data_IF_492597583040
#
_entry.id   IF_492597583040
#
_cell.length_a   1.000
_cell.length_b   1.000
_cell.length_c   1.000
_cell.angle_alpha   90.00
_cell.angle_beta   90.00
_cell.angle_gamma   90.00
#
_symmetry.space_group_name_H-M   'P 1'
#
loop_
_entity.id
_entity.type
_entity.pdbx_description
1 polymer ?
#
# COMPACT_ATOMS: atom_id res chain seq x y z
N UNK A 1 -20.36 -18.33 14.64
CA UNK A 1 -20.78 -17.89 13.48
C UNK A 1 -20.02 -18.36 11.92
N UNK A 2 -20.49 -19.18 10.86
CA UNK A 2 -19.74 -19.37 10.02
C UNK A 2 -19.53 -18.21 9.13
N UNK A 3 -18.32 -18.00 9.45
CA UNK A 3 -18.06 -16.97 7.75
C UNK A 3 -18.22 -17.80 6.32
N UNK A 4 -18.93 -17.23 5.29
CA UNK A 4 -19.11 -18.03 4.21
C UNK A 4 -17.84 -17.28 3.00
N UNK A 5 -17.31 -18.02 2.44
CA UNK A 5 -16.15 -17.32 1.03
C UNK A 5 -16.52 -16.12 0.59
N UNK A 6 -15.72 -15.38 1.04
CA UNK A 6 -15.82 -14.10 0.11
C UNK A 6 -15.48 -13.92 -1.53
N UNK A 7 -14.63 -15.17 -1.51
CA UNK A 7 -14.90 -15.31 -3.46
C UNK A 7 -15.42 -16.15 -4.20
N UNK A 8 -15.69 -15.51 -5.29
CA UNK A 8 -16.45 -15.90 -6.34
C UNK A 8 -15.55 -16.21 -7.60
N UNK A 9 -15.38 -17.94 -7.42
CA UNK A 9 -14.39 -18.71 -8.17
C UNK A 9 -15.17 -18.47 -9.74
N UNK A 10 -15.93 -18.47 -10.18
CA UNK A 10 -16.94 -18.31 -11.19
C UNK A 10 -16.41 -16.82 -11.68
N UNK A 11 -16.28 -15.79 -11.25
CA UNK A 11 -16.15 -14.57 -11.66
C UNK A 11 -14.80 -14.02 -11.40
N UNK A 12 -14.00 -14.98 -10.33
CA UNK A 12 -12.68 -14.49 -9.95
C UNK A 12 -12.12 -13.26 -9.23
N UNK A 13 -13.55 -12.84 -8.38
CA UNK A 13 -13.51 -11.25 -7.76
C UNK A 13 -14.63 -11.69 -6.61
N UNK A 14 -14.52 -10.35 -5.37
CA UNK A 14 -15.51 -10.88 -4.35
C UNK A 14 -16.21 -9.82 -3.88
N UNK A 15 -17.49 -10.41 -3.47
CA UNK A 15 -18.96 -9.77 -3.82
C UNK A 15 -19.00 -8.47 -2.88
N UNK A 16 -17.96 -7.15 -2.97
CA UNK A 16 -18.00 -6.23 -2.68
C UNK A 16 -17.03 -5.30 -3.54
N UNK A 17 -17.14 -4.23 -3.70
CA UNK A 17 -15.95 -2.99 -4.37
C UNK A 17 -15.03 -3.79 -3.86
N UNK A 18 -14.09 -3.60 -4.70
CA UNK A 18 -12.57 -4.10 -4.48
C UNK A 18 -11.68 -4.30 -5.71
N UNK A 19 -10.26 -3.51 -4.89
CA UNK A 19 -9.01 -3.57 -5.66
C UNK A 19 -8.05 -4.34 -5.40
N UNK A 20 -8.01 -5.45 -6.13
CA UNK A 20 -7.09 -6.39 -6.21
C UNK A 20 -7.04 -6.78 -7.48
N UNK A 21 -5.51 -7.11 -7.47
CA UNK A 21 -4.92 -8.46 -8.12
C UNK A 21 -5.03 -9.69 -7.32
N UNK A 22 -5.31 -10.63 -8.44
CA UNK A 22 -4.79 -11.81 -7.97
C UNK A 22 -3.68 -12.24 -7.49
N UNK A 23 -3.70 -12.72 -5.93
CA UNK A 23 -2.38 -13.08 -5.11
C UNK A 23 -1.97 -14.16 -5.92
N UNK A 24 -2.83 -15.12 -6.30
CA UNK A 24 -2.11 -16.35 -6.93
C UNK A 24 -0.68 -15.79 -8.53
N UNK A 25 -1.08 -15.07 -8.94
CA UNK A 25 -0.13 -14.70 -9.67
C UNK A 25 1.03 -14.60 -9.65
N UNK A 26 1.42 -14.52 -8.05
CA UNK A 26 2.73 -14.21 -7.40
C UNK A 26 3.11 -16.23 -7.02
N UNK A 27 2.27 -16.87 -6.80
CA UNK A 27 2.31 -18.17 -6.21
C UNK A 27 3.73 -19.07 -7.16
N UNK A 28 4.11 -18.57 -8.29
CA UNK A 28 5.42 -18.92 -8.96
C UNK A 28 6.65 -18.93 -8.43
N UNK A 29 6.87 -17.48 -7.83
CA UNK A 29 7.67 -16.79 -7.31
C UNK A 29 7.63 -17.04 -5.56
N UNK A 30 6.24 -16.77 -4.72
CA UNK A 30 6.78 -17.08 -3.77
C UNK A 30 5.98 -18.09 -2.84
N UNK A 31 5.12 -19.26 -3.66
CA UNK A 31 4.31 -19.64 -3.18
C UNK A 31 2.82 -19.44 -3.02
N UNK A 32 2.31 -20.04 -2.34
CA UNK A 32 0.82 -19.95 -2.06
C UNK A 32 1.14 -18.53 -1.09
N UNK A 33 -0.17 -17.78 -1.35
CA UNK A 33 -0.56 -16.92 -0.54
C UNK A 33 -1.47 -17.26 0.76
N UNK A 34 -0.89 -16.60 1.99
CA UNK A 34 -1.91 -16.96 3.24
C UNK A 34 -1.54 -18.67 3.47
N UNK A 35 -0.60 -18.96 3.00
CA UNK A 35 0.03 -20.37 3.94
C UNK A 35 0.56 -20.50 5.18
N UNK A 36 1.26 -19.45 5.27
CA UNK A 36 2.01 -19.28 5.98
C UNK A 36 1.65 -18.41 7.51
N UNK A 37 2.35 -18.85 8.30
CA UNK A 37 1.80 -18.40 9.99
C UNK A 37 0.39 -18.68 10.16
N UNK A 38 -0.69 -19.52 9.65
CA UNK A 38 -1.69 -20.06 10.28
C UNK A 38 -3.19 -19.55 9.77
N UNK A 39 -2.83 -17.89 8.93
CA UNK A 39 -3.88 -17.34 8.39
C UNK A 39 -3.86 -16.76 7.13
N UNK A 40 -5.12 -16.79 6.57
CA UNK A 40 -4.94 -16.42 4.64
C UNK A 40 -5.11 -14.76 5.12
N UNK A 41 -5.18 -13.59 5.82
CA UNK A 41 -5.29 -12.58 5.59
C UNK A 41 -4.69 -12.00 6.89
N UNK A 42 -4.32 -10.50 7.29
CA UNK A 42 -3.13 -9.95 7.54
C UNK A 42 -3.82 -10.33 9.21
N UNK A 43 -2.91 -9.38 10.01
CA UNK A 43 -2.98 -10.18 11.63
C UNK A 43 -4.29 -9.32 11.59
N UNK A 44 -4.93 -10.12 12.71
CA UNK A 44 -6.24 -9.79 13.64
C UNK A 44 -6.26 -8.65 15.05
N UNK A 45 -5.12 -8.64 15.33
CA UNK A 45 -4.43 -7.89 16.29
C UNK A 45 -4.05 -6.50 15.97
N UNK A 46 -4.12 -6.13 14.77
CA UNK A 46 -3.69 -4.95 14.11
C UNK A 46 -4.54 -3.80 13.81
N UNK A 47 -5.60 -3.55 14.44
CA UNK A 47 -6.28 -2.73 15.19
C UNK A 47 -7.51 -3.27 16.12
N UNK A 48 -7.99 -2.89 16.86
CA UNK A 48 -9.29 -3.20 17.96
C UNK A 48 -10.20 -3.25 17.29
N UNK A 49 -10.57 -2.31 15.86
CA UNK A 49 -11.82 -1.78 15.90
C UNK A 49 -11.54 -1.58 14.18
N UNK A 50 -10.69 -2.48 13.30
CA UNK A 50 -10.90 -2.49 11.96
C UNK A 50 -12.08 -3.21 11.35
N UNK A 51 -11.99 -4.33 12.37
CA UNK A 51 -13.18 -4.90 11.47
C UNK A 51 -14.87 -4.69 11.31
N UNK A 52 -15.07 -3.94 12.62
CA UNK A 52 -16.10 -3.20 13.21
C UNK A 52 -16.65 -1.98 11.96
N UNK A 53 -15.58 -1.40 12.08
CA UNK A 53 -15.57 0.24 11.09
C UNK A 53 -15.51 -0.04 9.65
N UNK A 54 -14.86 -1.26 9.31
CA UNK A 54 -13.77 -0.99 7.62
C UNK A 54 -14.60 -2.48 6.76
N UNK A 55 -15.48 -2.38 6.16
CA UNK A 55 -16.07 -3.56 5.26
C UNK A 55 -15.82 -3.98 4.01
N UNK A 56 -14.78 -2.94 3.08
CA UNK A 56 -14.17 -2.98 1.71
C UNK A 56 -12.75 -3.04 2.09
N UNK A 57 -12.11 -3.28 3.19
CA UNK A 57 -10.76 -2.97 3.05
C UNK A 57 -9.17 -3.36 2.83
N UNK A 58 -9.43 -4.72 2.86
CA UNK A 58 -8.40 -5.77 2.57
C UNK A 58 -8.21 -5.63 0.48
N UNK A 59 -6.65 -5.28 0.56
CA UNK A 59 -6.32 -4.95 -1.00
C UNK A 59 -5.59 -6.15 -1.38
N UNK A 60 -4.82 -6.37 -2.42
CA UNK A 60 -3.60 -6.92 -3.08
C UNK A 60 -3.31 -6.50 -4.21
N UNK A 61 -1.76 -6.46 -4.35
CA UNK A 61 -0.78 -5.73 -5.48
C UNK A 61 -0.19 -6.58 -5.78
N UNK A 62 0.33 -7.32 -6.83
CA UNK A 62 0.71 -7.89 -7.85
C UNK A 62 1.97 -7.59 -8.30
N UNK A 63 3.04 -7.36 -8.82
CA UNK A 63 3.88 -7.15 -9.64
C UNK A 63 5.07 -8.47 -9.88
N UNK A 64 5.51 -8.72 -10.82
CA UNK A 64 6.49 -9.30 -11.10
C UNK A 64 7.69 -9.06 -12.52
N UNK A 65 8.68 -9.87 -12.19
CA UNK A 65 9.81 -9.35 -13.43
C UNK A 65 10.07 -8.31 -13.60
N UNK A 66 10.10 -6.70 -12.85
CA UNK A 66 10.47 -5.75 -13.07
C UNK A 66 11.89 -5.79 -13.23
N UNK A 67 12.29 -4.57 -14.38
CA UNK A 67 13.93 -3.88 -14.40
C UNK A 67 14.03 -3.37 -13.01
N UNK A 68 15.33 -3.10 -13.08
CA UNK A 68 16.05 -2.19 -11.51
C UNK A 68 15.36 -1.12 -11.92
N UNK A 69 14.16 -0.30 -11.62
CA UNK A 69 13.63 1.06 -11.68
C UNK A 69 14.05 2.21 -10.76
N UNK A 70 14.80 2.55 -9.98
CA UNK A 70 15.02 3.55 -8.74
C UNK A 70 14.92 4.77 -9.21
N UNK A 71 14.08 5.48 -9.75
CA UNK A 71 13.90 6.84 -9.96
C UNK A 71 13.20 7.80 -9.12
N UNK A 72 13.13 7.30 -7.93
CA UNK A 72 12.53 7.87 -6.19
C UNK A 72 13.77 8.11 -5.66
N UNK A 73 14.81 7.25 -6.24
CA UNK A 73 15.78 7.34 -5.23
C UNK A 73 17.61 7.54 -5.37
N UNK A 74 17.79 8.29 -6.46
CA UNK A 74 18.62 9.04 -7.12
C UNK A 74 19.42 9.23 -6.21
N UNK A 75 19.15 9.69 -5.01
CA UNK A 75 19.90 10.59 -3.91
C UNK A 75 20.84 9.40 -3.00
N UNK A 76 20.93 8.23 -2.90
CA UNK A 76 21.22 6.89 -2.54
C UNK A 76 22.41 6.60 -3.47
N UNK A 77 23.64 6.19 -3.74
CA UNK A 77 24.43 6.04 -4.57
C UNK A 77 23.94 4.98 -5.27
N UNK A 78 24.28 4.61 -6.42
CA UNK A 78 23.81 3.35 -7.06
C UNK A 78 24.86 1.78 -6.55
N UNK A 79 25.97 1.45 -6.02
CA UNK A 79 26.63 1.09 -5.38
C UNK A 79 26.01 0.20 -4.30
N UNK A 80 24.72 1.54 -3.70
CA UNK A 80 24.33 1.09 -1.95
C UNK A 80 22.90 0.47 -2.22
N UNK A 81 22.48 0.36 -3.68
CA UNK A 81 21.07 -0.35 -3.73
C UNK A 81 20.90 -1.56 -4.98
N UNK A 82 20.28 -2.52 -3.87
CA UNK A 82 19.88 -3.95 -4.48
C UNK A 82 18.12 -3.38 -5.20
N UNK A 83 18.05 -4.64 -6.49
CA UNK A 83 16.77 -3.95 -6.50
C UNK A 83 15.37 -5.23 -6.28
N UNK A 84 14.28 -4.11 -6.21
CA UNK A 84 13.03 -5.29 -5.85
C UNK A 84 12.59 -5.61 -7.53
N UNK A 85 12.61 -6.94 -7.38
CA UNK A 85 12.26 -7.58 -9.08
C UNK A 85 10.85 -7.68 -9.37
N UNK A 86 10.12 -8.40 -7.92
CA UNK A 86 8.78 -8.63 -7.97
C UNK A 86 8.60 -8.67 -6.49
N UNK A 87 6.85 -8.72 -6.19
CA UNK A 87 6.41 -8.37 -4.81
C UNK A 87 5.01 -8.65 -4.72
N UNK A 88 4.64 -8.80 -3.70
CA UNK A 88 2.84 -9.30 -3.28
C UNK A 88 3.12 -8.30 -2.13
N UNK A 89 1.95 -7.25 -1.89
CA UNK A 89 1.55 -6.92 -0.96
C UNK A 89 0.02 -7.03 -0.74
N UNK A 90 -0.65 -7.34 0.36
CA UNK A 90 -1.41 -7.43 1.19
C UNK A 90 -1.54 -6.21 1.87
N UNK A 91 -2.17 -5.54 2.14
CA UNK A 91 -2.81 -4.16 2.80
C UNK A 91 -4.19 -4.08 3.06
N UNK A 92 -4.60 -3.69 4.26
CA UNK A 92 -6.16 -3.00 4.65
C UNK A 92 -5.54 -1.39 4.29
N UNK A 93 -5.85 -1.22 3.15
CA UNK A 93 -6.71 0.17 3.46
C UNK A 93 -7.36 1.04 1.55
N UNK A 94 -8.51 1.51 2.17
CA UNK A 94 -9.00 1.94 0.59
C UNK A 94 -7.72 3.54 -0.18
N UNK A 95 -7.42 4.00 1.11
CA UNK A 95 -6.47 5.33 0.23
C UNK A 95 -7.44 6.15 -0.21
N UNK A 96 -8.93 6.15 0.39
CA UNK A 96 -10.05 7.61 0.26
C UNK A 96 -9.82 8.10 1.56
N UNK A 97 -11.07 9.29 1.65
CA UNK A 97 -11.39 10.42 2.42
C UNK A 97 -11.86 9.27 3.95
N UNK A 98 -12.21 7.73 4.19
CA UNK A 98 -12.94 7.44 4.75
C UNK A 98 -11.82 6.87 6.06
N UNK A 99 -10.57 6.73 5.13
CA UNK A 99 -9.10 5.97 5.97
C UNK A 99 -8.22 7.37 6.04
N UNK A 100 -8.21 9.23 5.72
CA UNK A 100 -7.47 10.05 5.94
C UNK A 100 -7.18 9.94 7.16
N UNK A 101 -8.07 9.95 8.40
CA UNK A 101 -7.71 10.24 9.63
C UNK A 101 -6.75 8.91 10.16
N UNK A 102 -7.02 8.01 9.65
CA UNK A 102 -5.91 6.65 10.53
C UNK A 102 -4.91 6.55 9.93
N UNK A 103 -3.82 6.07 11.26
CA UNK A 103 -2.17 6.33 10.39
C UNK A 103 -2.08 5.00 10.37
N UNK A 104 -2.44 3.84 11.34
CA UNK A 104 -1.94 2.71 10.69
C UNK A 104 -2.80 1.73 10.14
N UNK A 105 -2.09 0.85 9.48
CA UNK A 105 -2.77 0.44 8.44
C UNK A 105 -1.56 -1.53 8.61
N UNK A 106 -2.91 -2.28 8.72
CA UNK A 106 -2.49 -3.57 8.60
C UNK A 106 -1.35 -4.11 7.44
N UNK A 107 -0.53 -4.62 6.78
CA UNK A 107 -0.04 -5.38 5.75
C UNK A 107 0.65 -6.65 5.78
N UNK A 108 0.70 -7.09 4.96
CA UNK A 108 1.68 -8.22 4.51
C UNK A 108 2.40 -7.72 3.60
N UNK A 109 3.81 -8.45 3.50
CA UNK A 109 4.29 -8.23 1.47
C UNK A 109 5.55 -9.26 1.57
N UNK A 110 5.41 -9.90 0.40
CA UNK A 110 7.00 -10.76 -0.18
C UNK A 110 7.48 -10.06 -1.15
N UNK A 111 8.24 -10.02 -1.09
CA UNK A 111 9.21 -9.28 -2.07
C UNK A 111 10.89 -10.23 -2.62
N UNK A 112 10.68 -9.81 -3.94
CA UNK A 112 11.95 -10.73 -4.64
C UNK A 112 13.01 -9.75 -4.41
N UNK A 113 14.04 -9.63 -3.72
CA UNK A 113 15.27 -9.02 -3.38
C UNK A 113 16.26 -9.14 -4.60
N UNK A 114 16.56 -8.93 -5.34
CA UNK A 114 17.74 -9.09 -5.94
C UNK A 114 19.34 -8.41 -5.84
N UNK A 115 20.53 -8.42 -5.96
CA UNK A 115 21.45 -8.03 -6.57
C UNK A 115 21.47 -6.83 -7.87
N UNK A 116 22.21 -5.76 -8.26
CA UNK A 116 21.78 -5.01 -9.04
C UNK A 116 21.70 -5.53 -9.99
N UNK A 117 22.80 -6.69 -10.41
CA UNK A 117 22.89 -7.02 -11.95
C UNK A 117 22.16 -8.35 -12.00
N UNK A 118 20.90 -8.44 -11.22
CA UNK A 118 20.16 -10.00 -11.32
C UNK A 118 20.59 -11.21 -10.78
N UNK A 119 22.30 -11.63 -10.58
CA UNK A 119 22.52 -12.28 -10.87
C UNK A 119 22.54 -13.38 -9.82
N UNK A 120 21.88 -12.54 -8.35
CA UNK A 120 21.29 -12.94 -6.90
C UNK A 120 20.11 -12.51 -7.02
N UNK A 121 19.39 -13.70 -6.33
CA UNK A 121 18.01 -13.11 -5.53
C UNK A 121 17.56 -13.95 -4.29
N UNK A 122 16.50 -13.41 -3.29
CA UNK A 122 16.28 -13.92 -2.69
C UNK A 122 15.05 -13.58 -2.57
N UNK A 123 13.88 -14.03 -1.55
CA UNK A 123 12.89 -13.81 -0.90
C UNK A 123 12.86 -12.80 0.34
N UNK A 124 12.35 -11.61 0.78
CA UNK A 124 11.54 -11.22 2.28
C UNK A 124 10.13 -11.43 2.31
N UNK A 125 9.89 -11.53 3.51
CA UNK A 125 8.16 -12.05 4.02
C UNK A 125 8.31 -11.28 5.33
N UNK A 126 7.61 -10.64 5.24
CA UNK A 126 7.40 -9.92 6.74
C UNK A 126 5.62 -9.21 6.39
N UNK A 127 5.34 -8.66 7.83
CA UNK A 127 3.99 -7.94 7.71
C UNK A 127 3.57 -6.84 9.03
N UNK A 128 2.60 -6.53 9.65
CA UNK A 128 2.30 -5.69 10.88
C UNK A 128 2.15 -4.28 10.44
N UNK A 129 2.62 -3.25 10.87
CA UNK A 129 1.92 -2.11 10.58
C UNK A 129 2.50 -0.86 9.34
N UNK A 130 1.65 -0.78 8.44
CA UNK A 130 2.31 0.40 8.11
C UNK A 130 1.76 1.59 8.51
N UNK A 131 3.11 2.90 8.41
CA UNK A 131 2.84 3.40 9.09
C UNK A 131 2.72 4.55 7.93
N UNK A 132 1.74 5.44 8.16
CA UNK A 132 1.91 6.88 6.85
C UNK A 132 1.42 7.79 7.86
N UNK A 133 2.41 8.89 8.51
CA UNK A 133 2.56 9.09 9.92
C UNK A 133 1.37 10.90 9.60
N UNK A 134 1.62 11.24 8.73
CA UNK A 134 1.29 12.61 8.89
C UNK A 134 -0.20 13.01 7.89
N UNK A 135 -1.26 13.33 7.97
CA UNK A 135 -2.51 13.96 6.88
C UNK A 135 -2.08 15.30 6.49
N UNK A 136 -1.92 15.52 4.85
CA UNK A 136 -1.23 16.51 4.38
C UNK A 136 -2.38 16.89 3.17
N UNK A 137 -3.04 18.08 3.22
CA UNK A 137 -4.34 18.35 2.57
C UNK A 137 -3.71 19.91 2.23
N UNK A 138 -3.93 20.16 1.29
CA UNK A 138 -3.74 19.49 -0.33
C UNK A 138 -2.66 18.58 -0.11
N UNK A 139 -2.79 17.74 -0.97
CA UNK A 139 -1.61 16.86 -1.13
C UNK A 139 -0.29 17.85 -1.30
N UNK A 140 0.78 17.64 -1.04
CA UNK A 140 2.12 18.71 -0.69
C UNK A 140 1.64 19.90 -0.30
N UNK A 141 0.67 20.51 0.87
CA UNK A 141 0.32 21.26 1.13
C UNK A 141 0.84 21.43 2.40
N UNK A 142 -0.63 21.54 3.64
CA UNK A 142 -0.15 21.82 4.97
C UNK A 142 -0.69 20.45 5.68
N UNK A 143 0.16 20.11 6.83
CA UNK A 143 -0.48 19.60 7.84
C UNK A 143 -1.40 19.24 8.43
N UNK A 144 -2.20 18.53 8.44
CA UNK A 144 -3.65 18.44 9.02
C UNK A 144 -3.15 17.55 10.83
N UNK A 145 -3.15 18.63 11.78
CA UNK A 145 -2.75 17.96 13.16
C UNK A 145 -4.12 17.05 13.27
N UNK A 146 -3.67 15.21 13.86
CA UNK A 146 -4.53 14.60 14.11
C UNK A 146 -3.62 14.15 15.82
N UNK A 147 -4.52 13.63 16.44
CA UNK A 147 -4.20 13.08 17.71
C UNK A 147 -3.63 11.67 18.24
N UNK A 148 -3.33 11.05 16.51
CA UNK A 148 -2.67 9.79 16.33
C UNK A 148 -1.45 9.88 15.81
N UNK A 149 -1.17 11.09 15.30
CA UNK A 149 0.14 11.76 14.09
C UNK A 149 1.79 11.49 15.23
N UNK A 150 2.40 11.52 15.26
CA UNK A 150 3.73 11.89 15.73
C UNK A 150 3.58 13.36 14.92
N UNK A 151 4.10 14.28 16.51
CA UNK A 151 4.59 15.68 15.93
C UNK A 151 5.66 15.91 15.07
N UNK A 152 5.45 16.45 14.00
CA UNK A 152 6.17 16.35 12.20
C UNK A 152 7.60 17.36 13.30
N UNK A 153 8.32 16.64 13.16
CA UNK A 153 9.87 17.60 13.01
C UNK A 153 9.88 18.62 12.60
N UNK A 154 10.44 19.78 13.00
CA UNK A 154 10.89 20.77 12.44
C UNK A 154 11.86 20.77 11.03
N UNK A 155 12.33 19.59 11.06
CA UNK A 155 13.67 19.55 9.65
C UNK A 155 13.02 18.33 8.89
N UNK A 156 11.81 18.14 9.16
CA UNK A 156 11.20 16.95 8.42
C UNK A 156 10.19 17.58 7.56
N UNK A 157 10.63 18.01 6.05
CA UNK A 157 10.35 18.11 4.99
C UNK A 157 8.94 16.84 4.97
N UNK A 158 7.72 17.21 4.55
CA UNK A 158 6.85 16.19 4.29
C UNK A 158 7.26 14.76 3.43
N UNK A 159 8.09 14.69 3.07
CA UNK A 159 8.78 14.07 1.84
C UNK A 159 9.29 12.55 1.60
N UNK A 160 9.20 11.69 2.92
CA UNK A 160 9.07 10.42 2.69
C UNK A 160 7.90 9.79 3.62
N UNK A 161 6.72 9.99 4.57
CA UNK A 161 6.01 9.29 5.01
C UNK A 161 4.63 10.24 4.96
N UNK A 162 3.30 9.98 4.39
CA UNK A 162 1.92 10.91 4.90
C UNK A 162 0.90 10.09 3.82
N UNK A 163 -0.52 10.87 4.57
CA UNK A 163 -1.15 10.47 3.73
C UNK A 163 -1.81 12.06 2.68
N UNK A 164 -1.90 12.00 1.68
CA UNK A 164 -2.09 12.99 0.84
C UNK A 164 -3.01 13.17 0.29
N UNK A 165 -3.99 14.11 0.55
CA UNK A 165 -5.28 14.32 -0.10
C UNK A 165 -5.96 15.69 -0.41
N UNK A 166 -6.71 15.66 -1.54
CA UNK A 166 -6.72 17.22 -2.63
C UNK A 166 -8.07 17.78 -1.27
N UNK A 167 -8.15 18.80 -1.41
CA UNK A 167 -9.37 19.21 -0.67
C UNK A 167 -10.91 19.16 -1.03
N UNK A 168 -11.82 19.13 -0.50
CA UNK A 168 -13.04 19.19 -0.89
C UNK A 168 -13.26 19.91 -1.98
N UNK A 169 -13.04 21.57 -2.24
CA UNK A 169 -13.27 21.92 -3.18
C UNK A 169 -12.59 21.71 -4.36
N UNK A 170 -11.11 21.06 -4.12
CA UNK A 170 -10.11 20.69 -5.57
C UNK A 170 -10.85 19.56 -5.80
N UNK A 171 -11.39 18.54 -5.45
CA UNK A 171 -12.31 17.00 -5.63
C UNK A 171 -13.20 17.42 -6.61
N UNK A 172 -14.10 18.84 -5.46
CA UNK A 172 -15.33 18.67 -6.61
C UNK A 172 -15.16 19.85 -7.70
N UNK A 173 -14.25 20.25 -7.87
CA UNK A 173 -13.23 20.92 -9.11
C UNK A 173 -13.33 20.23 -9.97
N UNK A 174 -12.64 19.15 -9.85
CA UNK A 174 -11.99 17.51 -10.51
C UNK A 174 -13.29 17.36 -11.26
N UNK A 175 -14.10 16.84 -10.11
CA UNK A 175 -15.39 16.39 -10.68
C UNK A 175 -16.39 16.96 -11.68
N UNK A 176 -16.56 18.22 -11.50
CA UNK A 176 -17.22 18.99 -12.60
C UNK A 176 -16.64 19.09 -14.35
N UNK A 177 -15.68 19.23 -13.88
CA UNK A 177 -14.94 18.93 -15.13
C UNK A 177 -14.48 17.66 -16.36
N UNK A 178 -14.98 16.84 -16.11
CA UNK A 178 -15.50 15.64 -16.50
C UNK A 178 -14.12 15.24 -17.62
N UNK A 179 -13.16 14.52 -17.04
CA UNK A 179 -11.96 14.11 -17.47
C UNK A 179 -11.87 13.78 -18.95
N UNK A 180 -11.93 14.72 -19.80
CA UNK A 180 -11.72 14.61 -20.78
C UNK A 180 -11.52 16.41 -21.36
N UNK A 181 -10.67 17.20 -21.10
CA UNK A 181 -10.17 17.81 -21.76
C UNK A 181 -8.23 17.88 -21.51
N UNK A 182 -7.55 16.83 -22.03
CA UNK A 182 -5.93 17.00 -22.16
C UNK A 182 -5.72 18.78 -21.93
N UNK A 183 -5.46 18.90 -20.78
CA UNK A 183 -4.55 20.34 -21.34
C UNK A 183 -4.15 21.09 -19.34
N UNK A 184 -5.45 21.06 -18.50
CA UNK A 184 -5.31 21.95 -17.60
C UNK A 184 -4.06 20.44 -16.69
N UNK A 185 -2.64 20.74 -16.57
CA UNK A 185 -2.17 19.22 -15.50
C UNK A 185 -2.51 19.29 -14.23
N UNK A 186 -3.24 20.38 -13.58
CA UNK A 186 -3.06 20.80 -12.06
C UNK A 186 -4.86 20.11 -11.42
N UNK A 187 -5.60 20.15 -12.32
CA UNK A 187 -7.34 19.05 -11.62
C UNK A 187 -7.45 18.12 -12.32
N UNK A 188 -6.08 16.97 -12.08
CA UNK A 188 -6.36 16.10 -13.39
C UNK A 188 -7.21 14.75 -12.82
N UNK A 189 -7.12 14.46 -11.47
CA UNK A 189 -7.89 13.74 -10.98
C UNK A 189 -8.07 13.65 -9.28
N UNK A 190 -8.91 13.31 -8.96
CA UNK A 190 -9.13 12.88 -7.38
C UNK A 190 -8.00 11.82 -6.70
N UNK A 191 -6.97 11.99 -6.78
CA UNK A 191 -5.85 11.50 -6.37
C UNK A 191 -5.18 11.45 -4.99
N UNK A 192 -5.55 10.30 -4.29
CA UNK A 192 -4.60 9.83 -2.74
C UNK A 192 -3.51 10.08 -2.86
N UNK A 193 -2.33 9.75 -2.15
CA UNK A 193 -1.04 9.10 -2.43
C UNK A 193 -0.78 9.17 -0.70
N UNK A 194 0.02 8.22 -0.74
CA UNK A 194 -0.05 6.83 0.77
C UNK A 194 1.28 6.49 0.69
N UNK A 195 2.34 7.05 1.61
CA UNK A 195 3.32 6.49 1.84
C UNK A 195 3.35 5.80 3.14
N UNK A 196 4.34 4.99 3.48
CA UNK A 196 5.11 4.52 4.85
C UNK A 196 6.32 4.78 4.94
N UNK A 197 6.93 5.32 3.95
CA UNK A 197 8.77 5.17 4.13
C UNK A 197 8.62 6.78 5.48
N UNK A 198 8.61 6.49 6.39
CA UNK A 198 9.32 7.30 7.71
C UNK A 198 10.06 7.24 8.62
N UNK A 199 10.74 8.17 9.29
CA UNK A 199 11.69 8.03 10.16
C UNK A 199 10.97 7.25 12.00
N UNK A 200 9.73 7.99 12.16
CA UNK A 200 8.38 7.27 13.08
C UNK A 200 8.42 5.46 12.90
N UNK A 201 8.34 5.22 11.69
CA UNK A 201 7.43 3.97 10.94
C UNK A 201 7.98 2.72 11.73
N UNK A 202 6.45 2.59 11.90
CA UNK A 202 6.48 0.65 12.10
C UNK A 202 6.77 0.22 10.87
N UNK A 203 7.46 -0.98 10.87
CA UNK A 203 8.21 -1.87 10.16
C UNK A 203 8.93 -1.31 9.95
N UNK A 204 10.28 -1.31 9.61
CA UNK A 204 11.68 -0.70 9.11
C UNK A 204 12.26 -1.32 7.83
N UNK A 205 11.77 -2.83 8.07
CA UNK A 205 12.27 -3.74 7.16
C UNK A 205 11.75 -3.46 5.72
N UNK A 206 10.06 -3.43 5.55
CA UNK A 206 9.70 -3.64 4.23
C UNK A 206 8.52 -2.61 4.38
N UNK A 207 8.41 -1.24 3.11
CA UNK A 207 7.65 0.08 3.41
C UNK A 207 7.32 -0.08 1.65
N UNK A 208 5.87 0.43 1.29
CA UNK A 208 5.31 0.72 0.30
C UNK A 208 4.80 1.78 0.25
N UNK A 209 4.28 2.28 -1.45
CA UNK A 209 3.41 3.46 -1.63
C UNK A 209 2.96 3.23 -2.09
N UNK A 210 1.47 3.45 -1.85
CA UNK A 210 0.72 3.72 -3.33
C UNK A 210 -0.44 4.41 -3.45
N UNK A 211 -1.03 4.73 -4.56
CA UNK A 211 -1.95 5.59 -4.79
C UNK A 211 -3.41 5.37 -5.24
N UNK A 212 -3.95 6.09 -4.40
CA UNK A 212 -5.82 5.44 -4.88
C UNK A 212 -5.98 6.98 -5.67
N UNK A 213 -6.85 6.39 -7.00
CA UNK A 213 -7.88 7.24 -7.44
C UNK A 213 -9.27 7.15 -7.16
N UNK A 214 -10.17 7.66 -6.22
CA UNK A 214 -11.61 6.96 -6.18
C UNK A 214 -12.73 7.80 -5.99
N UNK A 215 -13.78 7.65 -5.78
CA UNK A 215 -15.20 8.69 -5.72
C UNK A 215 -15.19 9.35 -4.33
N UNK A 216 -14.49 8.34 -3.18
CA UNK A 216 -14.57 8.91 -2.21
C UNK A 216 -13.98 10.71 -2.55
N UNK A 217 -14.39 11.80 -1.98
CA UNK A 217 -14.45 13.25 -2.50
C UNK A 217 -13.02 13.32 -1.06
N UNK A 218 -12.54 14.79 -1.70
CA UNK A 218 -11.68 15.19 -1.06
C UNK A 218 -11.68 15.50 0.75
N UNK A 219 -10.60 16.17 1.35
CA UNK A 219 -10.52 15.79 2.77
C UNK A 219 -10.77 17.32 3.41
N UNK A 220 -11.76 17.07 4.44
CA UNK A 220 -12.00 18.99 5.23
C UNK A 220 -11.01 18.99 6.14
N UNK A 221 -9.44 19.85 6.19
CA UNK A 221 -8.75 19.84 6.70
C UNK A 221 -9.21 20.52 8.20
N UNK A 222 -10.46 20.82 8.33
CA UNK A 222 -10.82 21.28 9.81
C UNK A 222 -11.62 20.30 10.49
N UNK A 223 -12.14 19.08 9.32
CA UNK A 223 -13.26 18.36 9.86
C UNK A 223 -12.28 16.85 8.90
N UNK A 224 -11.32 16.30 9.73
CA UNK A 224 -10.96 15.23 8.95
C UNK A 224 -11.47 13.68 8.24
N UNK A 225 -12.12 13.84 9.90
CA UNK A 225 -13.22 12.53 9.63
C UNK A 225 -14.37 12.73 9.38
N UNK A 226 -14.98 14.08 8.36
CA UNK A 226 -15.99 14.10 7.29
C UNK A 226 -15.89 13.67 6.48
N UNK A 227 -17.05 12.78 6.29
CA UNK A 227 -16.91 11.80 4.70
C UNK A 227 -17.75 12.88 3.63
N UNK A 228 -16.70 13.10 2.78
CA UNK A 228 -17.49 13.80 1.53
C UNK A 228 -17.27 12.93 0.23
N UNK A 229 -18.64 12.28 -0.66
CA UNK A 229 -18.77 11.70 -1.57
C UNK A 229 -18.50 12.62 -2.57
N UNK A 230 -17.51 12.22 -3.88
CA UNK A 230 -18.19 13.53 -5.19
C UNK A 230 -19.73 13.06 -6.03
N UNK A 231 -20.04 11.76 -5.30
CA UNK A 231 -21.10 11.17 -5.80
C UNK A 231 -22.32 10.85 -5.33
N UNK A 232 -22.54 11.19 -4.06
CA UNK A 232 -23.45 10.90 -2.70
C UNK A 232 -24.53 10.56 -3.09
N UNK A 233 -25.23 10.95 -4.52
CA UNK A 233 -26.73 10.48 -5.34
C UNK A 233 -26.37 8.66 -5.77
N UNK A 234 -25.06 8.42 -6.20
CA UNK A 234 -24.62 7.16 -6.52
C UNK A 234 -24.73 7.28 -8.66
N UNK A 235 -25.39 8.54 -8.97
CA UNK A 235 -25.65 8.41 -10.17
C UNK A 235 -24.67 9.21 -11.30
N UNK A 236 -23.56 9.42 -10.85
CA UNK A 236 -22.60 10.51 -11.75
C UNK A 236 -22.05 9.43 -12.12
N UNK A 237 -20.83 9.41 -13.29
CA UNK A 237 -20.01 8.47 -14.13
C UNK A 237 -19.05 8.09 -13.24
N UNK A 238 -18.62 8.31 -12.19
CA UNK A 238 -17.74 8.08 -11.24
C UNK A 238 -17.23 6.59 -10.58
N UNK A 239 -17.17 5.74 -11.84
CA UNK A 239 -16.58 4.27 -11.14
C UNK A 239 -15.97 3.74 -11.69
N UNK A 240 -15.03 4.38 -12.03
CA UNK A 240 -13.34 4.29 -12.48
C UNK A 240 -12.30 4.47 -11.20
N UNK A 241 -12.37 3.82 -9.90
CA UNK A 241 -11.40 3.81 -9.01
C UNK A 241 -9.88 3.11 -9.64
N UNK A 242 -9.34 3.28 -9.03
CA UNK A 242 -7.70 2.88 -9.70
C UNK A 242 -6.79 2.73 -8.39
N UNK A 243 -5.96 1.72 -8.36
CA UNK A 243 -5.09 1.28 -6.77
C UNK A 243 -3.69 1.01 -7.84
N UNK A 244 -2.89 1.32 -6.87
CA UNK A 244 -1.69 0.69 -7.50
C UNK A 244 -0.50 1.12 -6.52
N UNK A 245 0.28 0.04 -6.12
CA UNK A 245 1.53 0.39 -5.23
C UNK A 245 2.96 0.95 -6.60
N UNK A 246 2.91 2.04 -6.01
CA UNK A 246 4.38 2.71 -7.33
C UNK A 246 5.71 2.50 -6.68
N UNK A 247 5.42 1.86 -5.41
CA UNK A 247 7.08 1.93 -4.75
C UNK A 247 6.85 1.05 -3.93
N UNK A 248 7.91 0.12 -3.57
CA UNK A 248 8.26 -0.88 -2.33
C UNK A 248 9.54 -0.67 -2.00
N UNK A 249 10.02 -0.68 -0.87
CA UNK A 249 11.44 -0.75 -0.46
C UNK A 249 11.69 -1.87 0.68
N UNK A 250 12.69 -2.71 0.65
CA UNK A 250 13.12 -3.63 1.76
C UNK A 250 14.57 -3.45 2.28
N UNK A 251 15.31 -3.37 3.83
CA UNK A 251 15.66 -3.46 3.98
C UNK A 251 16.08 -4.98 4.55
N UNK A 252 17.45 -5.07 4.03
CA UNK A 252 17.83 -6.33 4.59
C UNK A 252 19.09 -6.11 5.51
N UNK A 253 18.89 -6.39 6.72
CA UNK A 253 19.71 -5.97 7.89
C UNK A 253 20.98 -6.85 8.20
N UNK A 254 22.11 -6.20 7.81
CA UNK A 254 23.82 -6.56 7.64
C UNK A 254 23.73 -7.24 8.94
N UNK A 255 23.24 -7.03 10.42
CA UNK A 255 23.44 -8.08 11.27
C UNK A 255 22.61 -9.41 11.41
N UNK A 256 22.01 -9.57 10.46
CA UNK A 256 21.51 -11.00 9.83
C UNK A 256 22.65 -11.68 8.87
N UNK A 257 23.51 -11.24 8.32
CA UNK A 257 24.30 -11.99 7.33
C UNK A 257 25.43 -12.20 8.64
N UNK A 258 25.39 -13.36 9.14
CA UNK A 258 26.37 -14.09 10.42
C UNK A 258 27.31 -14.90 9.98
N UNK A 259 27.89 -14.76 8.41
CA UNK A 259 28.92 -15.73 7.89
C UNK A 259 29.46 -14.81 7.26
N UNK A 260 28.90 -13.17 7.43
CA UNK A 260 29.74 -12.12 6.29
C UNK A 260 29.81 -12.63 4.57
N UNK A 261 28.90 -13.12 3.99
CA UNK A 261 28.78 -13.68 2.50
C UNK A 261 28.19 -12.71 1.90
N UNK A 262 27.34 -11.58 2.54
CA UNK A 262 26.87 -10.57 1.73
C UNK A 262 24.88 -11.02 1.70
N UNK A 263 25.06 -12.00 2.17
CA UNK A 263 23.16 -12.48 1.81
C UNK A 263 23.01 -12.90 3.65
N UNK A 264 21.54 -12.73 3.66
CA UNK A 264 20.58 -13.20 4.83
C UNK A 264 19.79 -14.76 4.36
N UNK A 265 19.77 -15.07 5.71
CA UNK A 265 19.07 -16.55 5.13
C UNK A 265 18.59 -16.07 7.14
N UNK A 266 17.11 -16.03 7.32
CA UNK A 266 16.48 -15.77 8.27
C UNK A 266 15.09 -16.27 8.97
N UNK A 267 14.73 -16.58 10.00
CA UNK A 267 13.50 -16.79 10.05
C UNK A 267 13.16 -16.91 11.21
N UNK A 268 12.47 -15.90 12.02
CA UNK A 268 11.90 -15.74 13.60
C UNK A 268 10.64 -14.53 13.46
N UNK A 269 11.41 -14.04 14.73
CA UNK A 269 10.41 -12.01 14.63
C UNK A 269 10.69 -11.01 14.72
N UNK A 270 10.09 -9.60 14.77
CA UNK A 270 10.66 -8.77 14.67
C UNK A 270 9.65 -7.41 15.81
N UNK A 271 9.66 -6.44 16.42
CA UNK A 271 9.10 -5.89 17.49
C UNK A 271 8.22 -5.53 15.85
N UNK A 272 7.41 -4.33 16.06
CA UNK A 272 6.56 -3.15 15.99
C UNK A 272 7.01 -2.24 14.88
N UNK A 273 8.79 -1.99 15.18
CA UNK A 273 9.44 -1.16 14.56
C UNK A 273 10.76 -2.51 12.99
N UNK A 274 10.46 -3.51 13.34
CA UNK A 274 11.58 -4.40 12.99
C UNK A 274 13.01 -4.58 13.21
N UNK A 275 12.72 -4.34 14.48
CA UNK A 275 13.58 -4.83 15.17
C UNK A 275 13.85 -6.43 15.67
N UNK A 276 14.86 -7.44 15.55
CA UNK A 276 14.73 -8.70 15.53
C UNK A 276 14.59 -8.89 17.04
N UNK A 277 13.54 -9.80 17.52
CA UNK A 277 13.28 -10.32 18.74
C UNK A 277 13.51 -12.05 18.70
N UNK A 278 13.95 -12.04 19.74
CA UNK A 278 14.14 -13.70 20.20
C UNK A 278 13.06 -14.57 20.88
N UNK A 279 12.29 -14.10 21.72
CA UNK A 279 11.78 -14.50 22.96
C UNK A 279 10.30 -14.98 22.62
N UNK A 280 9.81 -14.36 21.32
CA UNK A 280 8.38 -14.48 20.43
C UNK A 280 8.70 -16.24 20.15
N UNK A 281 7.52 -16.84 20.63
CA UNK A 281 7.16 -18.32 19.38
C UNK A 281 5.79 -17.72 19.03
N UNK A 282 5.05 -16.84 18.77
CA UNK A 282 4.10 -17.12 17.89
C UNK A 282 3.57 -15.56 17.56
N UNK A 283 2.76 -15.12 16.53
CA UNK A 283 2.97 -13.78 16.14
C UNK A 283 2.13 -13.06 16.79
N UNK A 284 2.35 -11.85 17.31
CA UNK A 284 1.21 -10.68 17.93
C UNK A 284 2.01 -9.19 17.89
N UNK A 285 1.51 -8.52 18.37
CA UNK A 285 2.03 -6.84 17.83
C UNK A 285 3.51 -6.40 17.59
N UNK A 286 4.01 -7.17 18.92
CA UNK A 286 5.62 -7.03 18.71
C UNK A 286 6.25 -8.68 18.60
N UNK A 287 5.67 -9.13 17.88
CA UNK A 287 6.03 -10.35 17.65
C UNK A 287 5.86 -10.51 15.95
N UNK A 288 6.27 -9.62 15.07
CA UNK A 288 5.68 -9.56 13.68
C UNK A 288 6.73 -10.62 12.87
N UNK A 289 6.13 -11.72 12.15
CA UNK A 289 7.03 -12.53 11.63
C UNK A 289 7.90 -12.02 10.52
N UNK A 290 9.17 -12.34 10.11
CA UNK A 290 10.12 -12.11 9.26
C UNK A 290 10.71 -13.24 8.77
N UNK A 291 11.02 -13.42 7.43
CA UNK A 291 11.40 -14.28 6.82
C UNK A 291 12.44 -13.77 5.64
N UNK A 292 13.77 -14.18 5.86
CA UNK A 292 14.43 -13.87 5.00
C UNK A 292 15.34 -15.22 4.05
N UNK A 293 15.22 -15.37 2.96
CA UNK A 293 15.76 -16.45 2.44
C UNK A 293 16.45 -15.90 1.24
N UNK A 294 17.79 -16.07 1.50
CA UNK A 294 19.07 -15.74 0.32
C UNK A 294 18.86 -14.34 -0.25
N UNK A 295 17.92 -13.38 0.63
CA UNK A 295 18.71 -12.12 0.14
C UNK A 295 19.63 -11.47 0.34
N UNK A 296 20.43 -10.85 -0.81
CA UNK A 296 21.29 -9.66 -0.51
C UNK A 296 21.26 -8.63 0.68
N UNK A 297 22.02 -8.66 1.41
CA UNK A 297 22.09 -7.02 2.44
C UNK A 297 21.45 -5.89 1.76
N UNK A 298 21.41 -5.40 2.76
CA UNK A 298 21.03 -3.72 2.52
C UNK A 298 19.91 -3.22 1.61
N UNK A 299 19.41 -1.76 1.13
CA UNK A 299 18.19 -1.15 0.54
C UNK A 299 18.24 -1.58 -0.74
N UNK A 300 16.97 -2.42 -0.73
CA UNK A 300 16.46 -2.91 -2.01
C UNK A 300 15.11 -1.89 -2.46
N UNK A 301 14.82 -1.27 -3.65
CA UNK A 301 14.12 -0.44 -3.83
C UNK A 301 13.32 -1.03 -5.38
N UNK A 302 12.02 -0.69 -5.86
CA UNK A 302 11.74 -0.51 -7.04
C UNK A 302 10.26 0.52 -6.93
N UNK A 303 10.33 1.49 -7.96
CA UNK A 303 10.03 2.59 -8.03
C UNK A 303 9.15 2.39 -9.45
N UNK A 304 7.74 3.26 -9.63
CA UNK A 304 7.41 3.40 -11.04
C UNK A 304 7.14 4.39 -10.98
N UNK A 305 7.54 5.46 -12.60
CA UNK A 305 7.97 6.51 -12.74
C UNK A 305 6.15 7.53 -11.70
N UNK A 306 6.19 8.70 -11.58
CA UNK A 306 5.19 9.20 -10.39
C UNK A 306 3.98 9.85 -11.85
N UNK A 307 5.05 10.37 -12.91
CA UNK A 307 4.50 11.17 -14.08
C UNK A 307 4.60 10.38 -15.32
N UNK A 308 3.50 10.04 -15.89
CA UNK A 308 2.83 9.43 -17.11
C UNK A 308 1.42 9.95 -17.16
N UNK A 309 1.08 9.77 -18.37
CA UNK A 309 -0.65 9.55 -18.60
C UNK A 309 -0.57 8.02 -18.33
N UNK A 310 -1.73 7.66 -18.07
CA UNK A 310 -1.48 6.31 -17.71
C UNK A 310 -2.18 5.66 -19.03
N UNK A 311 -0.76 4.29 -19.16
CA UNK A 311 -0.55 3.22 -20.04
C UNK A 311 -1.46 2.53 -19.64
N UNK A 312 -2.55 2.64 -20.72
CA UNK A 312 -3.67 1.93 -21.06
C UNK A 312 -2.95 0.84 -21.74
N UNK A 313 -2.88 -0.51 -20.74
CA UNK A 313 -2.40 -1.98 -21.22
C UNK A 313 -1.40 -2.22 -20.62
N UNK A 314 -0.48 -1.57 -19.58
CA UNK A 314 0.68 -2.21 -18.83
C UNK A 314 -0.07 -2.84 -18.27
N UNK A 315 -0.35 -4.46 -18.58
CA UNK A 315 -1.04 -5.46 -17.24
C UNK A 315 -0.07 -5.46 -16.20
N UNK A 316 -0.78 -5.33 -14.90
CA UNK A 316 0.45 -5.78 -13.95
C UNK A 316 0.76 -4.52 -13.21
N UNK A 317 0.48 -3.48 -13.20
CA UNK A 317 1.35 -2.26 -12.38
C UNK A 317 -0.14 -1.39 -11.98
N UNK A 318 -1.04 -1.47 -12.55
CA UNK A 318 -2.49 -0.85 -12.43
C UNK A 318 -3.94 -1.69 -12.09
N UNK A 319 -3.87 -1.85 -10.94
CA UNK A 319 -5.40 -2.62 -10.36
C UNK A 319 -6.43 -1.40 -11.19
N UNK A 320 -6.93 -1.77 -11.87
CA UNK A 320 -8.05 -0.83 -12.81
C UNK A 320 -9.02 -1.95 -12.36
N UNK A 321 -10.48 -1.27 -11.62
CA UNK A 321 -11.63 -1.81 -11.84
C UNK A 321 -11.87 -2.07 -12.92
N UNK A 322 -13.01 -3.22 -12.86
CA UNK A 322 -14.03 -3.36 -13.94
C UNK A 322 -15.13 -3.28 -12.93
N UNK A 323 -16.24 -2.37 -13.58
CA UNK A 323 -17.68 -2.81 -12.58
C UNK A 323 -17.88 -3.82 -13.01
N UNK A 324 -17.75 -5.22 -12.28
CA UNK A 324 -18.48 -6.60 -12.67
C UNK A 324 -20.03 -6.41 -12.54
N UNK A 325 -20.81 -5.62 -11.88
CA UNK A 325 -22.01 -5.49 -11.71
C UNK A 325 -23.09 -5.16 -13.23
N UNK A 326 -24.14 -6.33 -12.81
CA UNK A 326 -24.84 -6.22 -14.31
C UNK A 326 -25.18 -4.66 -14.37
N UNK A 327 -25.34 -4.26 -15.73
CA UNK A 327 -25.93 -3.38 -16.57
C UNK A 327 -27.54 -3.36 -15.42
N UNK A 328 -27.04 -1.48 -14.71
CA UNK A 328 -28.37 -0.99 -14.32
C UNK A 328 -27.79 -1.47 -12.49
N UNK A 329 -27.18 -2.51 -12.32
CA UNK A 329 -27.45 -2.77 -11.03
C UNK A 329 -26.26 -1.67 -10.17
N UNK A 330 -25.67 -1.31 -8.98
CA UNK A 330 -25.01 -0.78 -7.95
C UNK A 330 -24.39 -1.20 -6.71
N UNK A 331 -23.64 -1.66 -6.53
CA UNK A 331 -23.41 -2.94 -5.58
C UNK A 331 -22.59 -2.33 -3.92
N UNK A 332 -22.79 -0.76 -4.00
CA UNK A 332 -22.13 0.15 -2.69
C UNK A 332 -23.67 0.87 -2.71
N UNK A 333 -24.21 0.45 -1.47
CA UNK A 333 -25.02 1.03 -0.31
C UNK A 333 -24.87 1.75 0.52
N UNK A 334 -25.74 3.07 0.84
CA UNK A 334 -24.44 4.16 1.93
C UNK A 334 -26.03 4.64 1.79
N UNK A 335 -25.98 4.93 3.63
CA UNK A 335 -25.04 4.26 4.54
C UNK A 335 -25.74 2.70 4.84
N UNK A 336 -24.64 1.99 5.31
CA UNK A 336 -24.75 0.41 5.88
C UNK A 336 -25.29 0.42 7.04
#
# INVERSE_FOLDING_TARGET
ITSPALWDYERGCHYNHTHNADPREGDQVFGPAGVRWGQTIAYPWETAHENSMKHEGFKYAVTLNKACTQGGYLYIPEAERNCVRGFRVQYHSIGGAPHAAVRLHSYYMEVEVCTRDFSHCGIVKTGGWADFPVLVVPYKGEIVPLPSDPNPRPDESPGRGYRGHNTVEMAEVSAQYNMGKAGDERVKDNRYTWSSDNTYGYNQIARYFFRALDDWGGVDAANPEELHLLCPDFHCRFNHSEHHVFNVNVDVPAALDLNGDGFVTYSGFTDTKGTVVTDCTAPGPNCVPLEIFNAPVGFAVWTSPHTGPRPMGQGGEWSREFDLSPGDEWWIEYPN
#
